data_IF_229479809292
#
_entry.id   IF_229479809292
#
_cell.length_a   1.000
_cell.length_b   1.000
_cell.length_c   1.000
_cell.angle_alpha   90.00
_cell.angle_beta   90.00
_cell.angle_gamma   90.00
#
_symmetry.space_group_name_H-M   'P 1'
#
loop_
_entity.id
_entity.type
_entity.pdbx_description
1 polymer ?
#
# COMPACT_ATOMS: atom_id res chain seq x y z
N UNK A 1 -5.39 18.95 -13.81
CA UNK A 1 -3.14 19.20 -13.35
C UNK A 1 -3.54 18.96 -11.81
N UNK A 2 -2.71 18.27 -11.28
CA UNK A 2 -2.46 17.85 -10.17
C UNK A 2 -1.94 16.82 -9.59
N UNK A 3 -2.56 15.68 -9.49
CA UNK A 3 -2.51 13.99 -9.12
C UNK A 3 -1.03 13.64 -9.78
N UNK A 4 -0.44 13.72 -10.49
CA UNK A 4 1.03 13.71 -11.15
C UNK A 4 1.95 14.56 -10.66
N UNK A 5 2.01 15.62 -10.57
CA UNK A 5 2.53 16.77 -10.47
C UNK A 5 2.67 16.75 -8.64
N UNK A 6 1.45 16.60 -7.90
CA UNK A 6 1.24 15.78 -6.73
C UNK A 6 2.15 14.75 -5.74
N UNK A 7 1.72 13.70 -6.91
CA UNK A 7 2.87 12.49 -6.08
C UNK A 7 4.14 12.34 -6.64
N UNK A 8 4.62 13.35 -8.00
CA UNK A 8 6.01 13.88 -8.02
C UNK A 8 6.94 14.61 -7.17
N UNK A 9 5.99 15.88 -6.44
CA UNK A 9 6.51 16.29 -5.62
C UNK A 9 6.82 15.42 -4.17
N UNK A 10 5.97 14.93 -3.76
CA UNK A 10 5.87 14.10 -2.98
C UNK A 10 7.31 13.09 -2.77
N UNK A 11 7.21 12.29 -4.05
CA UNK A 11 7.97 11.49 -4.02
C UNK A 11 9.66 12.12 -3.89
N UNK A 12 9.33 13.32 -4.91
CA UNK A 12 10.68 14.01 -4.79
C UNK A 12 11.36 14.01 -3.32
N UNK A 13 10.45 14.94 -2.54
CA UNK A 13 10.71 14.93 -0.97
C UNK A 13 10.82 13.70 -0.11
N UNK A 14 10.82 12.86 -0.61
CA UNK A 14 11.15 11.45 0.15
C UNK A 14 12.47 11.18 0.22
N UNK A 15 13.35 11.66 -0.79
CA UNK A 15 14.64 11.43 -0.51
C UNK A 15 15.34 12.53 -0.24
N UNK A 16 14.79 13.58 0.64
CA UNK A 16 15.68 14.54 1.21
C UNK A 16 14.83 15.09 2.46
N UNK A 17 13.66 13.84 3.17
CA UNK A 17 13.03 14.13 4.30
C UNK A 17 13.62 13.39 5.45
N UNK A 18 14.32 14.09 6.33
CA UNK A 18 15.30 12.91 7.74
C UNK A 18 13.75 12.11 8.23
N UNK A 19 13.91 10.90 8.07
CA UNK A 19 13.11 9.79 8.74
C UNK A 19 13.38 10.00 10.18
N UNK A 20 12.08 10.34 10.90
CA UNK A 20 12.29 10.40 12.32
C UNK A 20 11.57 8.98 13.28
N UNK A 21 12.40 8.53 13.77
CA UNK A 21 11.72 7.29 14.35
C UNK A 21 11.15 7.14 15.42
N UNK A 22 10.51 6.52 15.39
CA UNK A 22 9.81 6.88 16.93
C UNK A 22 9.19 5.31 17.17
N UNK A 23 8.90 4.52 18.12
CA UNK A 23 7.60 3.52 18.17
C UNK A 23 6.17 3.91 17.72
N UNK A 24 5.89 3.32 16.28
CA UNK A 24 4.63 3.18 15.62
C UNK A 24 3.68 2.59 16.16
N UNK A 25 2.30 2.50 16.90
CA UNK A 25 1.41 1.32 16.93
C UNK A 25 0.67 1.15 15.60
N UNK A 26 1.26 0.26 14.45
CA UNK A 26 0.75 0.17 13.06
C UNK A 26 -0.69 -0.93 13.26
N UNK A 27 -1.36 -0.88 14.18
CA UNK A 27 -2.56 -1.56 13.90
C UNK A 27 -3.79 -0.04 14.10
N UNK A 28 -3.15 0.57 15.22
CA UNK A 28 -4.40 2.16 14.76
C UNK A 28 -4.18 3.34 13.85
N UNK A 29 -2.86 3.24 12.97
CA UNK A 29 -2.35 4.07 11.80
C UNK A 29 -3.30 3.13 10.76
N UNK A 30 -3.09 1.39 10.64
CA UNK A 30 -3.98 0.80 9.88
C UNK A 30 -5.84 1.11 9.61
N UNK A 31 -6.10 1.63 10.87
CA UNK A 31 -7.19 1.36 10.88
C UNK A 31 -7.72 2.98 10.46
N UNK A 32 -6.85 3.69 10.94
CA UNK A 32 -7.36 5.39 10.33
C UNK A 32 -7.17 5.44 8.72
N UNK A 33 -6.00 5.02 8.52
CA UNK A 33 -5.89 4.74 7.18
C UNK A 33 -6.98 4.13 6.40
N UNK A 34 -7.45 3.16 6.76
CA UNK A 34 -8.76 2.41 5.78
C UNK A 34 -10.01 3.75 5.87
N UNK A 35 -10.33 3.99 7.16
CA UNK A 35 -10.89 4.98 7.12
C UNK A 35 -11.11 6.08 6.47
N UNK A 36 -10.45 6.65 6.28
CA UNK A 36 -9.59 7.85 5.22
C UNK A 36 -9.88 7.09 3.69
N UNK A 37 -9.33 6.12 3.26
CA UNK A 37 -9.64 5.41 2.37
C UNK A 37 -11.27 5.55 2.01
N UNK A 38 -11.37 4.86 2.36
CA UNK A 38 -12.82 4.71 2.00
C UNK A 38 -13.85 5.59 2.06
N UNK A 39 -13.89 6.56 2.87
CA UNK A 39 -14.25 8.37 2.77
C UNK A 39 -14.20 8.26 1.95
N UNK A 40 -12.58 8.77 1.50
CA UNK A 40 -12.10 9.61 0.39
C UNK A 40 -13.14 9.05 -1.11
N UNK A 41 -13.12 7.62 -1.13
CA UNK A 41 -13.87 6.61 -2.11
C UNK A 41 -15.34 6.95 -2.39
N UNK A 42 -16.07 6.76 -1.10
CA UNK A 42 -17.40 7.39 -0.72
C UNK A 42 -18.01 8.95 -1.20
N UNK A 43 -17.02 9.69 -1.40
CA UNK A 43 -17.06 10.96 -2.06
C UNK A 43 -16.62 11.11 -3.68
N UNK A 44 -15.83 10.35 -3.93
CA UNK A 44 -15.28 9.98 -5.43
C UNK A 44 -17.06 9.69 -6.07
N UNK A 45 -16.78 9.54 -7.51
CA UNK A 45 -17.77 9.29 -8.51
C UNK A 45 -18.06 8.22 -8.51
N UNK A 46 -18.16 6.95 -7.42
CA UNK A 46 -18.53 5.82 -7.59
C UNK A 46 -19.73 5.54 -7.89
N UNK A 47 -20.18 5.31 -9.51
CA UNK A 47 -21.14 4.77 -10.04
C UNK A 47 -22.40 4.12 -9.20
N UNK A 48 -23.51 4.12 -9.12
CA UNK A 48 -24.60 3.56 -7.66
C UNK A 48 -24.25 1.94 -7.58
N UNK A 49 -23.85 1.43 -8.70
CA UNK A 49 -23.35 0.14 -8.54
C UNK A 49 -22.44 -0.59 -7.88
N UNK A 50 -21.25 0.73 -7.85
CA UNK A 50 -20.05 0.17 -7.12
C UNK A 50 -20.34 -0.48 -5.76
N UNK A 51 -20.23 -2.00 -5.34
CA UNK A 51 -20.05 -2.31 -3.85
C UNK A 51 -18.76 -1.90 -2.90
N UNK A 52 -19.48 -0.89 -1.90
CA UNK A 52 -18.32 -1.26 -1.14
C UNK A 52 -17.44 -2.39 -0.67
N UNK A 53 -15.93 -2.47 -0.41
CA UNK A 53 -14.97 -3.45 -0.12
C UNK A 53 -15.20 -3.60 1.13
N UNK A 54 -14.90 -4.99 1.19
CA UNK A 54 -14.83 -5.69 3.02
C UNK A 54 -13.44 -5.26 2.74
N UNK A 55 -13.07 -4.78 4.03
CA UNK A 55 -11.87 -4.82 4.44
C UNK A 55 -12.13 -5.62 6.17
N UNK A 56 -10.60 -5.85 6.18
CA UNK A 56 -10.31 -6.85 7.46
C UNK A 56 -9.02 -6.51 7.87
N UNK A 57 -9.33 -6.26 8.73
CA UNK A 57 -7.67 -5.84 9.34
C UNK A 57 -7.45 -7.28 10.93
N UNK A 58 -6.83 -7.80 10.61
CA UNK A 58 -6.17 -8.27 11.37
C UNK A 58 -5.36 -7.87 12.90
N UNK A 59 -4.90 -8.73 13.76
CA UNK A 59 -3.52 -7.42 14.32
C UNK A 59 -2.64 -7.13 13.92
N UNK A 60 -2.13 -6.39 14.19
CA UNK A 60 -0.48 -6.03 13.75
C UNK A 60 0.43 -5.42 14.67
N UNK A 61 1.59 -6.08 14.33
CA UNK A 61 3.00 -6.06 15.56
C UNK A 61 3.53 -4.28 15.15
N UNK A 62 3.29 -4.07 15.91
CA UNK A 62 4.05 -2.65 16.23
C UNK A 62 5.18 -2.90 15.66
N UNK A 63 5.94 -1.08 15.00
CA UNK A 63 7.33 -1.61 14.31
C UNK A 63 8.17 -0.19 15.01
N UNK A 64 9.16 0.16 14.58
CA UNK A 64 9.96 1.44 15.10
C UNK A 64 9.98 1.99 13.39
N UNK A 65 10.02 3.45 12.86
CA UNK A 65 9.76 4.07 12.02
C UNK A 65 9.37 5.33 11.80
N UNK A 66 8.98 6.09 10.90
CA UNK A 66 8.42 7.29 10.76
C UNK A 66 6.83 7.34 10.35
N UNK A 67 6.26 7.83 11.48
CA UNK A 67 4.50 7.21 11.27
C UNK A 67 4.37 7.91 9.96
N UNK A 68 4.89 9.11 9.67
CA UNK A 68 4.13 9.64 8.52
C UNK A 68 4.53 9.49 7.19
N UNK A 69 5.91 8.56 7.08
CA UNK A 69 6.37 8.19 6.24
C UNK A 69 5.92 6.35 5.66
N UNK A 70 5.51 6.01 7.22
CA UNK A 70 4.48 4.57 6.93
C UNK A 70 2.93 4.81 7.01
N UNK A 71 2.20 6.12 6.92
CA UNK A 71 1.38 6.27 6.86
C UNK A 71 0.93 6.65 5.29
N UNK A 72 2.16 6.98 4.58
CA UNK A 72 2.02 6.91 3.10
C UNK A 72 2.20 5.54 2.43
N UNK A 73 2.87 4.26 2.80
CA UNK A 73 2.58 3.12 2.23
C UNK A 73 1.90 2.89 2.30
N UNK A 74 0.97 2.70 3.62
CA UNK A 74 -0.38 1.96 3.47
C UNK A 74 -1.23 2.80 3.14
N UNK A 75 -1.31 4.04 2.84
CA UNK A 75 -2.51 4.84 2.21
C UNK A 75 -2.72 4.09 0.77
N UNK A 76 -0.85 4.38 0.19
CA UNK A 76 -1.43 3.87 -1.21
C UNK A 76 -1.57 2.44 -1.43
N UNK A 77 -0.46 1.01 -0.31
CA UNK A 77 -1.20 -0.10 -0.86
C UNK A 77 -2.44 0.04 -0.18
N UNK A 78 -3.53 0.31 0.33
CA UNK A 78 -4.80 0.03 0.55
C UNK A 78 -5.44 0.64 -0.30
N UNK A 79 -5.17 2.09 -0.85
CA UNK A 79 -5.82 2.78 -2.22
C UNK A 79 -5.92 1.80 -3.31
N UNK A 80 -4.53 1.40 -3.39
CA UNK A 80 -4.50 0.45 -4.79
C UNK A 80 -5.36 -1.18 -4.55
N UNK A 81 -5.22 -1.80 -3.54
CA UNK A 81 -6.21 -2.71 -3.59
C UNK A 81 -7.83 -2.48 -3.05
N UNK A 82 -8.10 -1.12 -3.34
CA UNK A 82 -9.69 -0.66 -3.18
C UNK A 82 -9.61 -0.61 -4.51
N UNK A 83 -9.01 -0.02 -5.31
CA UNK A 83 -9.07 0.55 -7.15
C UNK A 83 -9.24 -0.87 -7.67
N UNK A 84 -8.10 -2.13 -7.56
CA UNK A 84 -7.64 -3.20 -8.44
C UNK A 84 -9.19 -3.91 -8.29
N UNK A 85 -9.62 -3.97 -7.11
CA UNK A 85 -10.87 -5.10 -6.51
C UNK A 85 -11.83 -4.14 -7.10
N UNK A 86 -11.86 -3.41 -7.34
CA UNK A 86 -13.35 -2.40 -7.45
C UNK A 86 -14.56 -3.63 -8.59
N UNK A 87 -13.91 -4.07 -9.23
CA UNK A 87 -14.69 -4.64 -11.02
C UNK A 87 -15.31 -6.23 -10.09
N UNK A 88 -14.40 -6.30 -8.53
CA UNK A 88 -14.99 -8.02 -8.55
C UNK A 88 -16.50 -7.62 -8.04
N UNK A 89 -17.08 -8.77 -7.82
CA UNK A 89 -18.74 -9.24 -7.56
C UNK A 89 -18.76 -8.68 -6.04
N UNK A 90 -17.76 -8.85 -5.08
CA UNK A 90 -17.85 -8.69 -3.64
C UNK A 90 -16.30 -8.52 -3.24
N UNK A 91 -15.66 -7.27 -3.66
CA UNK A 91 -14.57 -6.59 -3.28
C UNK A 91 -14.26 -6.83 -2.14
N UNK A 92 -13.01 -7.60 -1.62
CA UNK A 92 -12.64 -8.25 -0.79
C UNK A 92 -11.18 -7.51 -0.75
N UNK A 93 -10.87 -6.83 0.81
CA UNK A 93 -9.04 -6.63 0.96
C UNK A 93 -8.62 -7.10 2.42
N UNK A 94 -7.97 -7.75 2.62
CA UNK A 94 -7.62 -7.93 3.92
C UNK A 94 -5.88 -7.28 4.39
N UNK A 95 -5.93 -7.42 5.50
CA UNK A 95 -4.63 -6.53 6.01
C UNK A 95 -3.89 -7.62 7.03
N UNK A 96 -2.81 -7.96 7.14
CA UNK A 96 -2.11 -8.89 7.83
C UNK A 96 -0.47 -8.30 8.39
N UNK A 97 -0.36 -8.44 9.29
CA UNK A 97 1.05 -9.05 10.12
C UNK A 97 1.99 -9.67 10.80
N UNK A 98 2.95 -10.17 10.93
CA UNK A 98 3.14 -11.14 11.83
C UNK A 98 5.43 -11.00 11.68
N UNK A 99 5.55 -11.30 12.88
CA UNK A 99 6.95 -11.11 13.10
C UNK A 99 7.74 -12.14 12.79
N UNK A 100 8.79 -12.38 11.70
CA UNK A 100 9.13 -13.13 11.17
C UNK A 100 10.55 -12.94 11.52
N UNK A 101 11.51 -13.75 12.37
CA UNK A 101 12.74 -13.58 12.91
C UNK A 101 13.28 -12.32 13.24
N UNK A 102 14.33 -11.33 12.32
CA UNK A 102 14.61 -10.02 12.91
C UNK A 102 13.42 -9.27 12.25
N UNK A 103 12.41 -9.43 11.40
CA UNK A 103 11.57 -8.55 10.48
C UNK A 103 10.47 -8.57 10.73
N UNK A 104 9.22 -7.38 10.82
CA UNK A 104 7.89 -7.65 10.96
C UNK A 104 7.58 -7.59 9.55
N UNK A 105 6.89 -8.81 8.74
CA UNK A 105 6.03 -8.92 7.89
C UNK A 105 4.61 -8.14 7.57
N UNK A 106 4.36 -7.07 6.61
CA UNK A 106 2.91 -6.64 6.46
C UNK A 106 2.38 -7.20 5.24
N UNK A 107 1.12 -7.36 5.01
CA UNK A 107 1.01 -7.43 3.77
C UNK A 107 -0.99 -6.85 3.94
N UNK A 108 -1.30 -6.55 2.12
CA UNK A 108 -2.56 -6.56 1.80
C UNK A 108 -2.84 -7.24 0.73
N UNK A 109 -3.83 -7.70 0.96
CA UNK A 109 -4.58 -9.13 -0.33
C UNK A 109 -5.75 -8.49 -0.79
N UNK A 110 -6.06 -8.31 -1.51
CA UNK A 110 -7.38 -7.82 -2.85
C UNK A 110 -7.61 -9.38 -3.66
N UNK A 111 -8.88 -9.23 -3.89
CA UNK A 111 -9.57 -9.97 -5.02
C UNK A 111 -9.85 -9.67 -6.12
N UNK A 112 -8.70 -8.73 -6.42
CA UNK A 112 -8.97 -7.92 -7.98
C UNK A 112 -8.39 -8.79 -9.04
N UNK A 113 -8.20 -7.99 -9.97
CA UNK A 113 -7.47 -7.99 -11.15
C UNK A 113 -6.27 -8.81 -11.48
N UNK A 114 -5.62 -8.48 -9.89
CA UNK A 114 -4.19 -9.17 -10.32
C UNK A 114 -3.69 -8.65 -11.31
N UNK A 115 -2.23 -9.71 -11.28
CA UNK A 115 -1.01 -9.13 -12.44
C UNK A 115 -0.42 -10.33 -12.85
N UNK A 116 -0.04 -10.35 -13.98
CA UNK A 116 1.04 -11.72 -14.31
C UNK A 116 2.52 -11.36 -13.80
N UNK A 117 2.54 -12.39 -12.73
CA UNK A 117 4.05 -12.44 -11.95
C UNK A 117 5.76 -11.98 -12.90
N UNK A 118 5.65 -12.29 -14.07
CA UNK A 118 6.84 -11.81 -15.04
C UNK A 118 6.74 -10.41 -14.93
N UNK A 119 5.68 -9.00 -14.58
CA UNK A 119 6.02 -8.07 -14.35
C UNK A 119 6.09 -7.28 -13.11
N UNK A 120 6.38 -8.87 -12.01
CA UNK A 120 6.42 -8.38 -10.68
C UNK A 120 7.64 -7.52 -10.50
N UNK A 121 9.14 -7.55 -11.03
CA UNK A 121 9.63 -6.76 -11.04
C UNK A 121 10.30 -5.18 -11.28
N UNK A 122 8.59 -4.98 -11.91
CA UNK A 122 8.47 -3.82 -12.55
C UNK A 122 7.46 -2.83 -11.72
N UNK A 123 6.88 -3.73 -10.86
CA UNK A 123 5.81 -2.96 -10.12
C UNK A 123 6.00 -1.67 -9.20
N UNK A 124 7.39 -1.35 -8.59
CA UNK A 124 7.77 -0.45 -7.40
C UNK A 124 8.73 0.64 -8.61
N UNK A 125 8.67 0.77 -9.63
CA UNK A 125 9.66 1.26 -10.39
C UNK A 125 7.88 2.99 -10.77
N UNK A 126 8.99 3.91 -10.80
CA UNK A 126 7.88 5.24 -11.13
C UNK A 126 7.26 4.70 -12.69
N UNK A 127 5.93 5.45 -12.82
CA UNK A 127 5.26 5.12 -14.11
C UNK A 127 5.51 3.56 -14.58
N UNK A 128 4.95 2.66 -13.91
CA UNK A 128 5.11 1.35 -14.00
C UNK A 128 3.68 1.01 -14.01
N UNK A 129 2.79 0.90 -14.97
CA UNK A 129 1.40 0.54 -14.72
C UNK A 129 1.23 -0.74 -15.51
N UNK A 130 0.29 -1.88 -15.10
CA UNK A 130 0.24 -3.05 -15.28
C UNK A 130 -1.30 -3.11 -16.33
N UNK A 131 -1.94 -1.89 -16.14
CA UNK A 131 -3.42 -2.15 -16.45
C UNK A 131 -3.40 -0.72 -17.08
N UNK A 132 -4.42 -0.53 -18.21
CA UNK A 132 -4.51 0.92 -19.22
C UNK A 132 -5.40 1.48 -18.27
N UNK A 133 -5.03 2.89 -18.54
CA UNK A 133 -5.29 4.59 -18.17
C UNK A 133 -6.68 3.81 -18.26
N UNK A 134 -7.65 3.65 -18.94
CA UNK A 134 -9.15 3.70 -19.34
C UNK A 134 -9.38 2.42 -18.18
N UNK A 135 -8.82 1.88 -17.69
CA UNK A 135 -9.38 0.74 -17.05
C UNK A 135 -9.48 1.02 -15.29
N UNK A 136 -8.09 1.51 -15.19
CA UNK A 136 -8.37 2.07 -13.68
C UNK A 136 -7.37 3.40 -13.74
N UNK A 137 -7.91 4.26 -13.12
CA UNK A 137 -6.87 5.51 -12.72
C UNK A 137 -5.69 5.87 -12.07
N UNK A 138 -4.67 6.44 -11.90
CA UNK A 138 -3.24 6.53 -11.41
C UNK A 138 -2.25 7.30 -11.94
N UNK A 139 -1.15 7.44 -11.25
CA UNK A 139 -0.05 8.36 -11.79
C UNK A 139 1.08 7.16 -12.09
N UNK A 140 1.12 5.82 -11.64
CA UNK A 140 2.34 5.33 -11.33
C UNK A 140 3.20 5.53 -10.50
N UNK A 141 3.29 6.37 -9.70
CA UNK A 141 4.01 6.67 -8.67
C UNK A 141 3.91 6.21 -6.93
N UNK A 142 2.51 5.65 -6.84
CA UNK A 142 2.06 5.26 -5.55
C UNK A 142 3.10 3.88 -5.02
N UNK A 143 3.58 2.98 -6.10
CA UNK A 143 4.22 1.65 -5.43
C UNK A 143 5.20 1.98 -5.23
N UNK A 144 6.12 3.13 -6.09
CA UNK A 144 7.93 3.82 -6.39
C UNK A 144 7.71 4.59 -4.55
N UNK A 145 6.70 5.13 -4.16
CA UNK A 145 6.34 5.66 -2.85
C UNK A 145 7.04 4.75 -1.68
N UNK A 146 5.96 3.48 -1.87
CA UNK A 146 6.14 2.72 -0.86
C UNK A 146 7.63 1.99 -0.86
N UNK A 147 8.35 1.51 -2.20
CA UNK A 147 9.21 1.48 -2.26
C UNK A 147 10.53 1.88 -1.79
N UNK A 148 10.29 3.31 -1.64
CA UNK A 148 11.42 4.29 -1.21
C UNK A 148 11.26 4.14 -0.10
N UNK A 149 10.08 4.57 0.50
CA UNK A 149 9.45 4.61 2.25
C UNK A 149 10.16 3.49 3.03
N UNK A 150 9.96 2.09 2.41
CA UNK A 150 10.55 1.03 2.99
C UNK A 150 11.48 0.50 2.97
N UNK A 151 12.26 1.04 1.73
CA UNK A 151 14.20 1.37 1.69
C UNK A 151 14.58 1.91 2.78
N UNK A 152 14.00 3.21 2.86
CA UNK A 152 15.03 4.38 3.49
C UNK A 152 14.68 3.64 4.89
N UNK A 153 13.73 2.65 5.20
CA UNK A 153 13.93 2.46 7.15
C UNK A 153 14.60 0.52 6.85
N UNK A 154 15.26 0.42 5.62
CA UNK A 154 16.18 -0.76 5.78
C UNK A 154 15.39 -1.90 5.58
N UNK A 155 13.92 -1.42 5.13
CA UNK A 155 13.32 -2.88 4.69
C UNK A 155 13.30 -3.36 3.54
N UNK A 156 12.13 -4.10 2.68
CA UNK A 156 12.13 -4.72 1.57
C UNK A 156 10.84 -4.83 1.47
N UNK A 157 10.54 -4.92 -0.03
CA UNK A 157 8.91 -4.78 -0.84
C UNK A 157 9.02 -6.24 -1.69
N UNK A 158 8.01 -6.47 -1.91
CA UNK A 158 7.84 -7.60 -2.96
C UNK A 158 5.79 -7.72 -2.78
N UNK A 159 5.67 -8.09 -4.26
CA UNK A 159 4.44 -8.69 -4.40
C UNK A 159 3.74 -10.19 -5.48
N UNK A 160 3.09 -10.72 -4.97
CA UNK A 160 2.46 -11.46 -5.56
C UNK A 160 1.25 -11.65 -6.66
N UNK A 161 0.67 -12.06 -7.26
CA UNK A 161 -0.15 -11.74 -7.69
C UNK A 161 -0.75 -13.06 -9.07
N UNK A 162 -1.80 -12.86 -9.56
CA UNK A 162 -2.34 -14.10 -10.90
C UNK A 162 -3.55 -13.54 -11.33
N UNK A 163 -3.19 -12.87 -12.67
CA UNK A 163 -4.52 -12.36 -13.54
C UNK A 163 -5.82 -13.29 -13.19
N UNK A 164 -6.70 -12.47 -12.34
CA UNK A 164 -8.43 -12.86 -12.45
C UNK A 164 -8.33 -13.06 -10.67
N UNK A 165 -7.19 -13.57 -10.02
CA UNK A 165 -6.90 -14.05 -8.79
C UNK A 165 -6.57 -12.97 -7.51
N UNK A 166 -6.60 -11.67 -7.77
CA UNK A 166 -6.02 -10.86 -7.12
C UNK A 166 -4.29 -10.79 -6.91
N UNK A 167 -4.32 -9.94 -5.93
CA UNK A 167 -2.62 -9.77 -5.33
C UNK A 167 -2.62 -9.56 -3.84
N UNK A 168 -1.27 -10.06 -3.61
CA UNK A 168 -0.98 -9.81 -2.39
C UNK A 168 0.43 -9.12 -2.53
N UNK A 169 0.31 -7.50 -2.02
CA UNK A 169 1.72 -6.76 -1.84
C UNK A 169 2.25 -6.69 -0.24
N UNK A 170 3.53 -7.04 -0.27
CA UNK A 170 3.50 -7.31 0.98
C UNK A 170 5.01 -5.98 0.98
N UNK A 171 5.56 -5.84 2.41
CA UNK A 171 6.91 -5.25 2.61
C UNK A 171 7.01 -5.64 4.35
N UNK A 172 8.40 -6.07 4.59
CA UNK A 172 9.14 -5.93 5.69
C UNK A 172 10.37 -4.60 6.21
N UNK A 173 9.79 -4.76 7.23
CA UNK A 173 11.04 -3.79 8.20
C UNK A 173 11.94 -4.66 9.41
N UNK A 174 12.91 -4.08 10.09
CA UNK A 174 13.52 -4.52 10.84
C UNK A 174 12.81 -4.38 12.28
N UNK A 175 12.71 -5.75 12.49
CA UNK A 175 12.61 -4.93 14.16
C UNK A 175 13.63 -4.67 14.80
N UNK A 176 13.46 -3.48 15.38
CA UNK A 176 14.38 -2.30 15.88
C UNK A 176 15.23 -3.40 17.06
N UNK A 177 16.24 -2.50 17.72
CA UNK A 177 17.18 -3.19 18.44
C UNK A 177 16.26 -4.08 19.54
N UNK A 178 16.40 -4.68 19.97
CA UNK A 178 15.33 -4.50 21.70
C UNK A 178 16.60 -5.03 22.71
N UNK A 179 17.73 -4.42 22.44
CA UNK A 179 18.66 -4.64 23.35
C UNK A 179 18.59 -3.02 23.97
N UNK A 180 17.88 -3.34 25.59
CA UNK A 180 17.48 -2.34 26.07
C UNK A 180 16.50 -2.70 27.57
#
# INVERSE_FOLDING_TARGET
MGALIDDLLAFSRLGRQPVVQSEVNVDSLVREVVEEVLHTESLGERGEAATAPHIEVEPLPPTRGDRGLLRQVWANLIANAVKYSSKAARPFIQVSGRQVGTENHYSVRDNGVGFDMEYAGQLFRVFQRLHRTDEFSGTGVGLAIVHRVVTRHGGRVWAEGKVDHGAVFSFALPRGDQSG
#
